data_IF_563848857471
#
_entry.id   IF_563848857471
#
_cell.length_a   1.000
_cell.length_b   1.000
_cell.length_c   1.000
_cell.angle_alpha   90.00
_cell.angle_beta   90.00
_cell.angle_gamma   90.00
#
_symmetry.space_group_name_H-M   'P 1'
#
loop_
_entity.id
_entity.type
_entity.pdbx_description
1 polymer ?
#
# COMPACT_ATOMS: atom_id res chain seq x y z
N UNK A 1 0.81 -15.89 1.50
CA UNK A 1 0.62 -14.70 2.70
C UNK A 1 -0.31 -13.68 2.92
N UNK A 2 -0.97 -13.31 3.28
CA UNK A 2 -2.25 -12.17 3.54
C UNK A 2 -1.72 -11.12 3.55
N UNK A 3 -2.40 -10.12 3.03
CA UNK A 3 -1.83 -8.84 3.34
C UNK A 3 -2.24 -8.55 4.60
N UNK A 4 -1.71 -7.38 5.36
CA UNK A 4 -2.44 -6.79 6.66
C UNK A 4 -2.94 -5.32 5.86
N UNK A 5 -3.57 -5.05 7.06
CA UNK A 5 -4.40 -3.69 7.11
C UNK A 5 -3.27 -2.90 6.68
N UNK A 6 -2.33 -2.63 7.80
CA UNK A 6 -1.08 -1.87 7.74
C UNK A 6 -0.32 -2.05 5.91
N UNK A 7 -0.08 -2.89 5.52
CA UNK A 7 -0.14 -3.20 4.20
C UNK A 7 -0.85 -2.60 3.13
N UNK A 8 -2.36 -2.64 3.47
CA UNK A 8 -3.05 -2.17 2.43
C UNK A 8 -3.08 -0.26 2.59
N UNK A 9 -3.12 0.06 3.57
CA UNK A 9 -2.83 1.31 3.85
C UNK A 9 -1.32 2.03 3.61
N UNK A 10 -0.48 1.42 3.63
CA UNK A 10 1.17 1.28 2.78
C UNK A 10 0.56 1.73 1.64
N UNK A 11 0.25 0.67 0.42
CA UNK A 11 0.05 0.81 -0.36
C UNK A 11 -0.72 1.84 -1.02
N UNK A 12 -1.99 2.25 -1.06
CA UNK A 12 -2.91 3.58 -0.71
C UNK A 12 -1.36 4.82 -0.67
N UNK A 13 -1.09 4.88 0.47
CA UNK A 13 -0.58 5.86 0.22
C UNK A 13 1.11 5.91 -0.24
N UNK A 14 1.22 4.73 -0.88
CA UNK A 14 2.59 4.69 -2.04
C UNK A 14 2.20 5.64 -2.97
N UNK A 15 0.97 4.68 -3.66
CA UNK A 15 0.16 4.98 -4.47
C UNK A 15 -0.01 6.55 -4.69
N UNK A 16 -0.27 7.62 -4.04
CA UNK A 16 -0.83 8.93 -3.72
C UNK A 16 1.06 9.78 -4.35
N UNK A 17 2.04 8.90 -3.52
CA UNK A 17 3.09 9.33 -3.55
C UNK A 17 3.86 9.13 -5.51
N UNK A 18 3.14 8.08 -5.64
CA UNK A 18 4.13 7.94 -7.22
C UNK A 18 3.30 8.98 -8.25
N UNK A 19 1.90 8.81 -7.59
CA UNK A 19 1.30 10.26 -8.65
C UNK A 19 1.85 11.52 -8.55
N UNK A 20 2.05 11.68 -7.48
CA UNK A 20 2.16 12.99 -7.34
C UNK A 20 4.18 13.10 -7.87
N UNK A 21 4.59 12.05 -8.54
CA UNK A 21 5.86 11.95 -8.88
C UNK A 21 6.87 12.01 -7.61
N UNK A 22 6.42 11.98 -6.25
CA UNK A 22 6.87 12.57 -5.33
C UNK A 22 7.94 11.01 -4.58
N UNK A 23 7.71 9.99 -5.65
CA UNK A 23 8.29 8.53 -5.15
C UNK A 23 8.20 7.93 -6.98
N UNK A 24 9.20 6.93 -7.38
CA UNK A 24 9.40 6.01 -8.29
C UNK A 24 9.63 4.48 -8.26
N UNK A 25 9.05 4.16 -8.45
CA UNK A 25 9.53 2.35 -8.36
C UNK A 25 10.47 2.18 -9.68
N UNK A 26 11.69 1.68 -9.67
CA UNK A 26 12.72 1.01 -10.34
C UNK A 26 12.96 -0.43 -10.54
N UNK A 27 13.25 -1.34 -11.24
CA UNK A 27 13.43 -2.16 -11.71
C UNK A 27 15.04 -2.35 -11.64
N UNK A 28 15.95 -2.86 -11.25
CA UNK A 28 16.73 -3.15 -11.24
C UNK A 28 17.85 -4.58 -11.42
N UNK A 29 18.78 -4.61 -12.21
CA UNK A 29 19.12 -5.84 -12.89
C UNK A 29 20.63 -5.98 -12.63
N UNK A 30 21.16 -5.02 -11.70
CA UNK A 30 22.65 -5.24 -11.17
C UNK A 30 23.00 -6.15 -10.13
N UNK A 31 22.73 -7.95 -10.81
CA UNK A 31 23.05 -8.82 -9.82
C UNK A 31 21.42 -9.01 -9.24
N UNK A 32 21.04 -9.49 -8.64
CA UNK A 32 20.10 -10.30 -7.97
C UNK A 32 18.78 -9.13 -8.56
N UNK A 33 17.72 -9.22 -9.44
CA UNK A 33 16.42 -8.83 -10.19
C UNK A 33 15.72 -7.90 -8.82
N UNK A 34 15.40 -7.20 -8.40
CA UNK A 34 14.95 -6.01 -7.73
C UNK A 34 14.13 -5.25 -7.90
N UNK A 35 13.09 -4.65 -7.07
CA UNK A 35 12.44 -3.63 -7.33
C UNK A 35 13.27 -2.46 -6.03
N UNK A 36 12.87 -1.31 -6.38
CA UNK A 36 13.62 -0.33 -5.74
C UNK A 36 12.90 1.21 -5.48
N UNK A 37 12.51 1.25 -4.33
CA UNK A 37 12.12 2.77 -4.22
C UNK A 37 12.95 3.96 -4.64
N UNK A 38 12.68 4.50 -5.53
CA UNK A 38 14.32 5.81 -5.81
C UNK A 38 13.17 6.98 -5.69
N UNK A 39 14.43 7.67 -5.16
CA UNK A 39 14.16 9.44 -4.91
C UNK A 39 13.43 9.25 -3.10
N UNK A 40 14.27 10.56 -2.75
CA UNK A 40 14.44 10.82 -1.22
C UNK A 40 13.87 11.92 -0.67
N UNK A 41 13.30 11.80 0.05
CA UNK A 41 12.37 12.86 0.76
C UNK A 41 12.63 12.96 2.18
N UNK A 42 13.86 13.17 2.39
CA UNK A 42 14.13 13.36 4.31
C UNK A 42 12.74 13.06 5.35
N UNK A 43 12.55 14.22 5.84
CA UNK A 43 11.27 13.99 6.67
C UNK A 43 9.84 13.72 6.11
N UNK A 44 9.76 14.15 4.93
CA UNK A 44 8.61 14.11 3.85
C UNK A 44 7.35 12.35 4.17
N UNK A 45 9.06 11.76 3.89
CA UNK A 45 8.54 10.05 3.87
C UNK A 45 7.90 9.88 5.33
N UNK A 46 8.42 10.74 6.16
CA UNK A 46 8.10 10.47 7.40
C UNK A 46 6.89 10.56 7.79
N UNK A 47 6.52 12.02 7.35
CA UNK A 47 5.43 12.40 7.84
C UNK A 47 4.44 12.32 6.80
N UNK A 48 4.21 11.13 6.25
CA UNK A 48 3.30 11.28 4.83
C UNK A 48 3.07 9.56 5.41
N UNK A 49 4.29 8.76 5.63
CA UNK A 49 3.46 7.30 6.15
C UNK A 49 3.24 7.03 7.58
N UNK A 50 3.78 8.04 8.08
CA UNK A 50 3.44 7.92 9.73
C UNK A 50 4.64 7.16 10.68
N UNK A 51 6.19 6.63 9.46
CA UNK A 51 7.07 6.00 10.47
C UNK A 51 8.02 5.93 9.74
N UNK A 52 9.30 5.43 10.10
CA UNK A 52 10.42 5.93 10.11
C UNK A 52 11.27 5.28 8.40
N UNK A 53 12.40 6.40 7.57
CA UNK A 53 12.27 5.71 6.54
C UNK A 53 12.81 4.38 6.53
N UNK A 54 13.55 3.61 7.55
CA UNK A 54 13.74 2.18 7.55
C UNK A 54 12.26 1.78 7.44
N UNK A 55 11.52 1.81 8.23
CA UNK A 55 10.36 0.92 8.12
C UNK A 55 9.14 1.26 6.88
N UNK A 56 9.83 2.34 6.00
CA UNK A 56 8.95 2.51 4.96
C UNK A 56 9.70 1.86 3.83
N UNK A 57 11.03 1.29 4.06
CA UNK A 57 12.03 0.84 3.02
C UNK A 57 11.64 -1.23 3.30
N UNK A 58 11.58 -1.46 4.57
CA UNK A 58 11.00 -2.62 5.17
C UNK A 58 9.42 -3.27 4.75
N UNK A 59 8.82 -2.10 4.82
CA UNK A 59 7.74 -2.34 4.10
C UNK A 59 7.23 -2.73 2.89
N UNK A 60 8.47 -1.51 1.80
CA UNK A 60 8.55 -1.79 0.60
C UNK A 60 9.13 -2.90 0.16
N UNK A 61 10.19 -3.71 0.93
CA UNK A 61 11.15 -4.74 0.36
C UNK A 61 10.09 -5.71 0.71
N UNK A 62 9.26 -5.88 1.72
CA UNK A 62 8.05 -7.01 2.09
C UNK A 62 7.15 -7.19 1.40
N UNK A 63 6.47 -6.30 0.60
CA UNK A 63 5.56 -6.00 -0.81
C UNK A 63 5.88 -6.21 -1.63
N UNK A 64 7.22 -5.79 -1.66
CA UNK A 64 7.86 -5.53 -3.71
C UNK A 64 8.62 -6.88 -3.76
N UNK A 65 9.53 -6.69 -2.76
CA UNK A 65 10.82 -7.52 -2.83
C UNK A 65 10.18 -9.28 -2.31
N UNK A 66 8.98 -9.75 -1.65
CA UNK A 66 9.18 -10.62 -1.16
C UNK A 66 7.57 -11.58 -1.82
N UNK A 67 6.36 -10.56 -1.06
CA UNK A 67 5.30 -10.75 -1.31
C UNK A 67 4.78 -11.30 -2.87
N UNK A 68 4.95 -9.92 -3.53
CA UNK A 68 4.44 -9.59 -5.15
C UNK A 68 5.47 -10.92 -5.72
N UNK A 69 6.88 -11.14 -5.63
CA UNK A 69 7.07 -11.79 -6.55
C UNK A 69 6.62 -13.53 -6.38
N UNK A 70 6.59 -13.49 -4.83
CA UNK A 70 6.38 -14.91 -4.73
C UNK A 70 4.91 -15.36 -4.56
N UNK A 71 3.91 -14.41 -5.03
CA UNK A 71 2.84 -14.94 -5.76
C UNK A 71 2.80 -14.97 -6.76
N UNK A 72 3.47 -14.98 -8.47
CA UNK A 72 3.82 -14.82 -9.74
C UNK A 72 4.89 -16.24 -9.21
N UNK A 73 5.45 -16.33 -8.57
CA UNK A 73 6.36 -18.26 -8.56
C UNK A 73 5.14 -18.92 -8.11
N UNK A 74 4.41 -18.66 -7.39
CA UNK A 74 3.27 -19.68 -6.66
C UNK A 74 2.72 -19.88 -8.05
N UNK A 75 1.79 -19.03 -8.89
CA UNK A 75 1.06 -19.01 -9.57
C UNK A 75 1.73 -19.75 -11.08
N UNK A 76 2.66 -19.03 -11.45
CA UNK A 76 3.43 -19.94 -12.74
C UNK A 76 4.11 -21.31 -12.00
N UNK A 77 4.05 -21.87 -11.22
CA UNK A 77 4.41 -23.31 -10.70
C UNK A 77 2.86 -24.03 -11.03
N UNK A 78 1.89 -23.34 -10.32
CA UNK A 78 0.43 -23.68 -10.91
C UNK A 78 0.56 -24.34 -11.96
N UNK A 79 0.35 -22.92 -12.70
CA UNK A 79 -0.15 -23.07 -13.94
C UNK A 79 1.10 -23.87 -14.76
N UNK A 80 2.40 -24.26 -14.85
CA UNK A 80 3.36 -25.14 -15.20
C UNK A 80 2.51 -26.79 -15.16
N UNK A 81 2.06 -26.48 -14.42
CA UNK A 81 1.66 -28.14 -14.09
C UNK A 81 0.09 -28.37 -14.03
N UNK A 82 -0.76 -27.37 -14.52
CA UNK A 82 -2.53 -27.14 -14.55
C UNK A 82 -2.77 -26.53 -15.96
N UNK A 83 -1.73 -25.83 -16.92
CA UNK A 83 -1.86 -24.86 -17.75
C UNK A 83 -3.19 -23.80 -16.97
N UNK A 84 -3.47 -22.98 -18.37
CA UNK A 84 -4.35 -21.76 -17.61
C UNK A 84 -5.48 -21.71 -17.73
N UNK A 85 -6.26 -23.19 -18.42
CA UNK A 85 -7.75 -23.19 -17.89
C UNK A 85 -8.26 -22.87 -16.74
N UNK A 86 -7.86 -23.11 -15.59
CA UNK A 86 -8.65 -22.08 -14.13
C UNK A 86 -8.26 -20.81 -14.27
N UNK A 87 -7.63 -19.90 -14.88
CA UNK A 87 -7.01 -18.52 -14.27
C UNK A 87 -8.45 -17.74 -14.33
N UNK A 88 -9.05 -17.99 -15.04
CA UNK A 88 -10.24 -16.67 -15.34
C UNK A 88 -11.54 -17.07 -13.63
N UNK A 89 -11.30 -18.51 -13.69
CA UNK A 89 -12.33 -18.85 -12.19
C UNK A 89 -11.27 -18.48 -11.40
N UNK A 90 -9.93 -18.49 -10.93
CA UNK A 90 -9.25 -18.16 -9.95
C UNK A 90 -9.31 -16.77 -9.61
N UNK A 91 -9.54 -15.80 -10.74
CA UNK A 91 -9.72 -14.64 -10.62
C UNK A 91 -11.12 -14.30 -10.39
N UNK A 92 -12.14 -14.60 -10.57
CA UNK A 92 -13.13 -14.93 -9.79
C UNK A 92 -13.37 -14.74 -8.31
N UNK A 93 -12.78 -16.16 -7.87
CA UNK A 93 -12.66 -15.94 -6.67
C UNK A 93 -11.77 -15.14 -6.16
N UNK A 94 -10.96 -14.71 -6.59
CA UNK A 94 -10.02 -13.38 -6.07
C UNK A 94 -10.83 -11.87 -5.65
N UNK A 95 -11.70 -11.84 -6.92
CA UNK A 95 -12.45 -10.62 -6.76
C UNK A 95 -13.53 -10.71 -6.09
N UNK A 96 -13.93 -11.94 -5.67
CA UNK A 96 -15.57 -11.81 -4.49
C UNK A 96 -14.86 -12.02 -3.36
N UNK A 97 -13.36 -12.04 -2.44
CA UNK A 97 -12.62 -12.19 -1.76
C UNK A 97 -12.29 -10.76 -1.46
N UNK A 98 -12.17 -10.19 -2.32
CA UNK A 98 -11.75 -8.85 -2.38
C UNK A 98 -12.66 -7.78 -1.85
N UNK A 99 -13.87 -7.78 -2.73
CA UNK A 99 -15.05 -7.37 -2.68
C UNK A 99 -15.94 -7.79 -0.71
N UNK A 100 -15.61 -8.90 -0.73
CA UNK A 100 -16.19 -9.17 0.90
C UNK A 100 -15.07 -8.64 1.80
N UNK A 101 -14.19 -8.81 1.56
CA UNK A 101 -13.15 -7.84 2.53
C UNK A 101 -13.61 -6.38 2.89
N UNK A 102 -13.46 -5.18 1.52
CA UNK A 102 -13.86 -3.86 1.49
C UNK A 102 -15.26 -3.60 1.90
N UNK A 103 -16.36 -4.63 1.86
CA UNK A 103 -18.06 -4.85 2.85
C UNK A 103 -17.22 -4.75 4.39
N UNK A 104 -16.25 -6.09 4.93
CA UNK A 104 -16.32 -6.16 6.06
C UNK A 104 -15.29 -4.53 6.53
N UNK A 105 -14.69 -3.96 5.59
CA UNK A 105 -13.82 -2.67 6.52
C UNK A 105 -14.75 -1.85 6.32
N UNK A 106 -15.99 -1.62 5.31
CA UNK A 106 -17.28 -0.50 5.34
C UNK A 106 -17.96 -0.52 6.31
N UNK A 107 -18.17 -2.16 6.95
CA UNK A 107 -19.11 -2.11 7.99
C UNK A 107 -18.27 -2.06 9.47
N UNK A 108 -16.92 -1.88 9.32
CA UNK A 108 -16.71 -1.59 10.64
C UNK A 108 -15.91 -0.18 10.59
N UNK A 109 -16.47 0.82 10.34
CA UNK A 109 -16.42 1.91 10.48
C UNK A 109 -15.15 2.53 10.00
N UNK A 110 -14.23 2.19 9.74
CA UNK A 110 -12.62 2.73 9.61
C UNK A 110 -12.70 3.36 8.01
N UNK A 111 -13.46 3.58 6.99
CA UNK A 111 -13.62 4.70 6.22
C UNK A 111 -14.90 5.90 6.96
N UNK A 112 -14.12 6.71 7.74
CA UNK A 112 -14.91 8.03 8.27
C UNK A 112 -14.00 8.61 9.15
N UNK A 113 -13.28 9.43 9.17
CA UNK A 113 -12.95 11.24 9.48
C UNK A 113 -12.31 11.72 8.64
N UNK A 114 -12.71 12.40 8.12
CA UNK A 114 -12.56 13.47 7.59
C UNK A 114 -11.96 14.74 8.47
N UNK A 115 -11.20 15.16 8.95
CA UNK A 115 -10.75 15.75 9.82
C UNK A 115 -11.72 17.11 9.59
N UNK A 116 -12.33 17.12 11.27
CA UNK A 116 -12.75 18.54 11.18
C UNK A 116 -11.54 19.17 12.22
N UNK A 117 -10.66 19.52 11.68
CA UNK A 117 -9.65 20.75 12.45
C UNK A 117 -10.63 22.00 12.55
N UNK A 118 -11.27 21.70 13.81
CA UNK A 118 -12.31 23.10 14.95
C UNK A 118 -10.93 24.30 14.98
N UNK A 119 -10.34 24.82 13.96
CA UNK A 119 -9.35 26.17 13.80
C UNK A 119 -10.39 27.30 13.79
N UNK A 120 -10.20 28.34 14.57
CA UNK A 120 -10.79 29.43 14.49
C UNK A 120 -11.86 29.94 14.86
N UNK A 121 -11.76 30.60 16.10
CA UNK A 121 -13.16 31.29 16.67
C UNK A 121 -12.51 32.11 17.62
N UNK A 122 -11.61 33.84 17.17
CA UNK A 122 -10.92 34.44 17.65
C UNK A 122 -12.35 35.06 18.65
N UNK A 123 -12.00 34.87 20.30
CA UNK A 123 -12.93 35.98 20.76
C UNK A 123 -11.71 36.74 21.88
N UNK A 124 -11.37 38.08 21.16
CA UNK A 124 -10.64 38.97 21.76
C UNK A 124 -11.69 40.09 22.92
N UNK A 125 -11.24 39.44 23.98
CA UNK A 125 -11.55 40.69 25.08
C UNK A 125 -10.67 41.60 26.18
N UNK A 126 -10.81 42.49 25.36
CA UNK A 126 -9.84 43.97 26.35
C UNK A 126 -10.84 44.38 27.42
N UNK A 127 -10.64 44.00 28.51
CA UNK A 127 -10.69 45.12 29.24
C UNK A 127 -12.08 45.72 30.37
N UNK A 128 -11.78 45.95 32.06
CA UNK A 128 -11.00 46.41 32.13
C UNK A 128 -9.97 45.94 33.38
#
# INVERSE_FOLDING_TARGET
MKLTEKDAEFLTRLRELLDEKGLSIEFRTDGIKRFVLKKNYGLTIERRFGMTRQGVRWRFQRLFGEIYPSTYETLLFIESNFGTGLRSQAMEIARQRAEARQEALKQRGLLSSKRTTNDGQHENRNQP
#
